data_IF_129541916360
#
_entry.id   IF_129541916360
#
_cell.length_a   1.000
_cell.length_b   1.000
_cell.length_c   1.000
_cell.angle_alpha   90.00
_cell.angle_beta   90.00
_cell.angle_gamma   90.00
#
_symmetry.space_group_name_H-M   'P 1'
#
loop_
_entity.id
_entity.type
_entity.pdbx_description
1 polymer ?
#
# COMPACT_ATOMS: atom_id res chain seq x y z
N UNK A 1 47.35 10.82 51.49
CA UNK A 1 47.78 10.23 49.84
C UNK A 1 48.89 9.32 50.09
N UNK A 2 48.50 8.12 49.41
CA UNK A 2 48.42 7.66 47.97
C UNK A 2 47.29 7.04 47.54
N UNK A 3 47.06 7.26 46.22
CA UNK A 3 45.78 6.12 45.41
C UNK A 3 46.20 4.98 44.82
N UNK A 4 45.40 4.06 45.16
CA UNK A 4 45.32 2.92 44.41
C UNK A 4 44.26 2.47 43.90
N UNK A 5 43.90 2.83 42.69
CA UNK A 5 43.13 1.95 41.87
C UNK A 5 42.86 1.12 41.64
N UNK A 6 41.64 0.11 41.67
CA UNK A 6 40.92 -0.93 40.96
C UNK A 6 40.16 -0.87 40.60
N UNK A 7 40.23 -1.25 39.04
CA UNK A 7 39.13 -1.53 37.85
C UNK A 7 38.36 -2.60 38.14
N UNK A 8 37.01 -2.49 38.79
CA UNK A 8 36.17 -3.59 38.61
C UNK A 8 35.31 -3.01 37.73
N UNK A 9 35.62 -4.05 36.49
CA UNK A 9 34.68 -3.65 35.04
C UNK A 9 33.47 -4.60 35.26
N UNK A 10 32.64 -4.35 35.88
CA UNK A 10 31.26 -4.91 36.08
C UNK A 10 30.63 -5.38 33.98
N UNK A 11 30.49 -6.93 34.29
CA UNK A 11 29.95 -6.82 33.25
C UNK A 11 28.17 -5.81 32.87
N UNK A 12 28.38 -4.84 32.10
CA UNK A 12 26.98 -3.80 31.80
C UNK A 12 26.15 -4.90 30.88
N UNK A 13 25.39 -5.83 31.34
CA UNK A 13 23.92 -6.44 31.26
C UNK A 13 23.75 -5.23 30.52
N UNK A 14 23.77 -5.35 29.19
CA UNK A 14 22.66 -4.56 28.30
C UNK A 14 21.62 -5.33 28.25
N UNK A 15 20.69 -4.72 28.97
CA UNK A 15 18.78 -5.37 29.18
C UNK A 15 18.57 -4.59 28.00
N UNK A 16 18.79 -5.42 27.07
CA UNK A 16 17.49 -5.65 25.94
C UNK A 16 16.40 -5.21 26.20
N UNK A 17 15.95 -4.34 25.98
CA UNK A 17 14.53 -3.63 26.46
C UNK A 17 13.42 -4.43 25.44
N UNK A 18 12.70 -5.06 26.22
CA UNK A 18 11.72 -5.85 25.76
C UNK A 18 10.85 -4.96 25.07
N UNK A 19 10.85 -3.90 24.94
CA UNK A 19 9.97 -2.94 24.22
C UNK A 19 10.53 -2.83 22.79
N UNK A 20 11.42 -3.13 22.60
CA UNK A 20 11.95 -3.41 21.05
C UNK A 20 11.15 -4.60 20.21
N UNK A 21 10.37 -5.11 20.89
CA UNK A 21 9.62 -6.15 20.66
C UNK A 21 8.11 -6.26 20.62
N UNK A 22 7.41 -4.98 21.23
CA UNK A 22 6.26 -4.35 21.18
C UNK A 22 5.65 -3.67 19.93
N UNK A 23 4.99 -4.62 19.08
CA UNK A 23 4.81 -3.37 18.13
C UNK A 23 4.27 -2.16 18.52
N UNK A 24 4.11 -0.84 18.03
CA UNK A 24 4.16 0.66 18.50
C UNK A 24 1.82 0.21 18.95
N UNK A 25 1.53 1.00 20.21
CA UNK A 25 0.32 0.77 20.37
C UNK A 25 -0.37 1.10 19.03
N UNK A 26 -1.56 0.25 19.12
CA UNK A 26 -2.27 0.72 17.85
C UNK A 26 -2.86 2.09 17.82
N UNK A 27 -2.53 2.72 16.80
CA UNK A 27 -3.38 4.34 16.81
C UNK A 27 -5.02 4.31 18.04
N UNK A 28 -4.76 5.75 18.73
CA UNK A 28 -5.59 6.31 19.20
C UNK A 28 -6.96 6.31 18.32
N UNK A 29 -8.09 5.82 18.66
CA UNK A 29 -9.27 5.29 18.04
C UNK A 29 -10.06 7.44 17.49
N UNK A 30 -10.16 7.81 16.33
CA UNK A 30 -10.40 8.94 15.95
C UNK A 30 -11.78 9.11 14.71
N UNK A 31 -12.36 9.86 14.62
CA UNK A 31 -13.18 9.17 13.58
C UNK A 31 -13.05 9.34 12.12
N UNK A 32 -11.81 9.96 11.97
CA UNK A 32 -10.86 10.00 11.26
C UNK A 32 -10.52 8.79 10.74
N UNK A 33 -9.64 8.13 11.62
CA UNK A 33 -9.31 6.89 11.98
C UNK A 33 -10.15 5.58 11.67
N UNK A 34 -11.45 5.75 12.25
CA UNK A 34 -12.42 4.89 12.14
C UNK A 34 -13.27 5.00 10.28
N UNK A 35 -12.95 6.36 9.43
CA UNK A 35 -13.52 6.39 8.40
C UNK A 35 -12.59 5.34 7.37
N UNK A 36 -10.81 5.82 7.92
CA UNK A 36 -9.72 5.05 7.27
C UNK A 36 -9.96 3.52 6.99
N UNK A 37 -10.14 3.22 8.50
CA UNK A 37 -10.20 1.81 8.28
C UNK A 37 -11.27 1.04 7.55
N UNK A 38 -12.59 1.54 7.84
CA UNK A 38 -13.84 1.77 6.83
C UNK A 38 -13.75 0.92 5.52
N UNK A 39 -12.64 2.55 4.79
CA UNK A 39 -12.12 2.40 3.73
C UNK A 39 -11.48 1.70 2.91
N UNK A 40 -10.31 1.41 4.11
CA UNK A 40 -9.45 0.17 3.71
C UNK A 40 -10.48 -1.14 3.61
N UNK A 41 -11.08 -1.65 4.76
CA UNK A 41 -12.27 -2.56 4.62
C UNK A 41 -12.88 -2.96 3.13
N UNK A 42 -13.48 -1.66 2.39
CA UNK A 42 -14.42 -1.67 1.81
C UNK A 42 -13.47 -2.05 0.41
N UNK A 43 -12.09 -0.72 0.36
CA UNK A 43 -11.45 -1.17 -1.03
C UNK A 43 -10.99 -2.72 -0.97
N UNK A 44 -10.52 -3.16 -0.13
CA UNK A 44 -9.82 -4.18 0.39
C UNK A 44 -10.17 -5.73 0.14
N UNK A 45 -11.03 -5.61 0.95
CA UNK A 45 -12.47 -6.69 1.07
C UNK A 45 -13.64 -6.73 0.08
N UNK A 46 -13.48 -5.90 -1.58
CA UNK A 46 -14.89 -5.61 -2.23
C UNK A 46 -16.20 -5.17 -1.58
N UNK A 47 -15.85 -4.67 -0.45
CA UNK A 47 -17.42 -4.95 0.49
C UNK A 47 -18.10 -3.75 0.32
N UNK A 48 -19.47 -4.16 0.19
CA UNK A 48 -20.43 -3.06 -0.05
C UNK A 48 -20.28 -1.79 0.66
N UNK A 49 -20.58 -0.29 -0.09
CA UNK A 49 -20.79 0.62 0.52
C UNK A 49 -21.82 0.60 1.49
N UNK A 50 -22.88 -0.11 1.41
CA UNK A 50 -23.94 -0.07 2.60
C UNK A 50 -23.88 -1.42 3.56
N UNK A 51 -22.56 -1.58 3.74
CA UNK A 51 -21.88 -2.11 5.18
C UNK A 51 -22.15 -1.22 6.21
N UNK A 52 -21.64 -0.23 6.23
CA UNK A 52 -21.84 1.17 6.98
C UNK A 52 -23.47 1.42 7.89
N UNK A 53 -23.99 0.66 6.57
CA UNK A 53 -25.36 1.16 6.94
C UNK A 53 -26.06 -0.38 7.82
N UNK A 54 -25.67 -1.00 7.68
CA UNK A 54 -26.29 -2.63 8.53
C UNK A 54 -26.13 -2.54 10.17
N UNK A 55 -27.54 -2.39 10.61
CA UNK A 55 -27.77 -2.43 11.61
C UNK A 55 -26.83 -3.17 12.48
N UNK A 56 -26.21 -4.77 12.54
CA UNK A 56 -25.72 -5.32 12.94
C UNK A 56 -24.14 -5.55 12.92
N UNK A 57 -23.65 -4.49 11.85
CA UNK A 57 -21.93 -3.83 11.46
C UNK A 57 -22.28 -2.89 12.58
N UNK A 58 -22.92 -1.51 12.48
CA UNK A 58 -23.47 -0.75 13.35
C UNK A 58 -23.35 -0.87 15.11
N UNK A 59 -24.35 -1.52 15.30
CA UNK A 59 -24.32 -2.19 16.76
C UNK A 59 -22.93 -3.05 17.25
N UNK A 60 -22.05 -3.68 16.15
CA UNK A 60 -20.70 -4.24 16.16
C UNK A 60 -19.56 -3.45 16.68
N UNK A 61 -19.76 -2.26 15.94
CA UNK A 61 -18.52 -0.88 16.55
C UNK A 61 -19.35 -0.43 17.87
N UNK A 62 -20.56 -0.01 17.97
CA UNK A 62 -21.09 0.26 19.15
C UNK A 62 -20.44 -0.47 20.37
N UNK A 63 -20.82 -2.05 20.12
CA UNK A 63 -20.17 -2.65 21.43
C UNK A 63 -18.48 -2.94 21.56
N UNK A 64 -17.71 -2.90 20.70
CA UNK A 64 -16.51 -2.40 20.39
C UNK A 64 -16.08 -1.23 21.20
N UNK A 65 -16.42 -0.32 21.30
CA UNK A 65 -16.78 1.17 21.73
C UNK A 65 -17.81 1.92 22.37
N UNK A 66 -18.21 1.58 23.31
CA UNK A 66 -19.31 2.39 23.78
C UNK A 66 -19.74 3.72 23.72
N UNK A 67 -18.56 4.51 23.60
CA UNK A 67 -18.49 6.15 23.41
C UNK A 67 -18.75 6.51 22.16
N UNK A 68 -19.17 5.27 20.98
CA UNK A 68 -19.38 5.51 19.61
C UNK A 68 -20.62 5.46 19.30
N UNK A 69 -21.30 6.85 19.00
CA UNK A 69 -22.64 7.34 18.71
C UNK A 69 -22.86 6.84 17.25
N UNK A 70 -24.40 6.83 16.76
CA UNK A 70 -24.53 6.18 15.33
C UNK A 70 -24.50 7.57 14.20
N UNK A 71 -23.93 8.59 15.15
CA UNK A 71 -23.74 9.97 14.16
C UNK A 71 -21.90 10.04 13.95
N UNK A 72 -21.14 8.73 14.49
CA UNK A 72 -19.90 9.14 14.23
C UNK A 72 -19.48 7.92 13.43
N UNK A 73 -20.27 7.35 13.26
CA UNK A 73 -20.12 5.98 12.04
C UNK A 73 -20.27 6.77 10.57
N UNK A 74 -19.69 6.71 9.85
CA UNK A 74 -19.90 7.22 8.54
C UNK A 74 -21.17 6.37 7.97
N UNK A 75 -22.06 7.44 6.62
CA UNK A 75 -23.17 7.05 6.15
C UNK A 75 -22.23 6.69 4.52
N UNK A 76 -23.21 5.57 4.36
CA UNK A 76 -22.42 5.59 2.48
C UNK A 76 -21.71 6.16 1.66
N UNK A 77 -22.58 7.35 1.58
CA UNK A 77 -22.41 9.03 1.12
C UNK A 77 -21.24 9.13 1.37
N UNK A 78 -20.66 9.30 2.41
CA UNK A 78 -19.34 10.05 2.50
C UNK A 78 -18.44 8.89 2.56
N UNK A 79 -18.94 7.39 2.83
CA UNK A 79 -17.86 6.48 2.79
C UNK A 79 -17.61 6.57 0.86
N UNK A 80 -18.24 6.77 -0.02
CA UNK A 80 -18.36 6.90 -1.65
C UNK A 80 -17.31 8.01 -1.96
N UNK A 81 -18.10 9.34 -1.33
CA UNK A 81 -16.96 10.25 -1.42
C UNK A 81 -15.68 10.66 -1.09
N UNK A 82 -15.48 9.75 0.05
CA UNK A 82 -14.28 9.59 0.72
C UNK A 82 -12.90 9.10 -0.62
N UNK A 83 -14.00 7.56 -0.82
CA UNK A 83 -13.12 6.79 -1.77
C UNK A 83 -12.57 6.90 -3.09
N UNK A 84 -13.83 8.06 -3.72
CA UNK A 84 -13.43 9.07 -5.18
C UNK A 84 -12.62 10.20 -4.87
N UNK A 85 -12.38 10.94 -3.71
CA UNK A 85 -11.49 11.81 -3.48
C UNK A 85 -10.05 11.03 -3.28
N UNK A 86 -9.99 9.90 -2.20
CA UNK A 86 -8.51 9.04 -2.37
C UNK A 86 -8.01 8.39 -3.98
N UNK A 87 -9.13 7.74 -4.32
CA UNK A 87 -8.83 7.42 -5.83
C UNK A 87 -7.87 8.64 -7.12
N UNK A 88 -8.93 10.07 -7.04
CA UNK A 88 -8.75 11.13 -7.48
C UNK A 88 -6.93 11.73 -7.61
N UNK A 89 -6.71 11.42 -5.69
CA UNK A 89 -5.36 12.09 -5.48
C UNK A 89 -4.51 10.92 -5.88
N UNK A 90 -4.63 9.68 -5.94
CA UNK A 90 -4.00 8.67 -6.08
C UNK A 90 -3.69 8.27 -8.19
N UNK A 91 -5.14 9.05 -8.63
CA UNK A 91 -4.78 8.85 -9.81
C UNK A 91 -3.80 10.49 -10.20
N UNK A 92 -3.63 11.78 -9.53
CA UNK A 92 -3.07 12.68 -9.79
C UNK A 92 -1.85 12.21 -9.50
N UNK A 93 -1.31 11.52 -8.61
CA UNK A 93 0.27 11.10 -7.79
C UNK A 93 0.63 10.13 -9.25
N UNK A 94 -0.24 9.03 -9.62
CA UNK A 94 0.22 8.64 -10.46
C UNK A 94 0.43 9.10 -12.06
N UNK A 95 -0.37 10.23 -12.70
CA UNK A 95 -0.09 11.02 -13.78
C UNK A 95 1.44 11.94 -13.53
N UNK A 96 1.10 12.13 -12.53
CA UNK A 96 3.01 12.76 -12.10
C UNK A 96 3.90 12.26 -12.22
N UNK A 97 3.45 10.91 -11.24
CA UNK A 97 5.04 9.83 -11.86
C UNK A 97 5.20 9.62 -12.76
N UNK A 98 4.43 9.26 -13.85
CA UNK A 98 4.74 8.92 -15.02
C UNK A 98 4.87 9.99 -16.09
N UNK A 99 4.40 11.58 -15.92
CA UNK A 99 5.07 12.32 -16.46
C UNK A 99 6.63 12.74 -16.31
N UNK A 100 6.93 12.70 -14.41
CA UNK A 100 8.32 12.50 -14.43
C UNK A 100 9.33 11.71 -15.10
N UNK A 101 8.53 10.50 -14.96
CA UNK A 101 9.41 9.24 -16.06
C UNK A 101 9.45 9.10 -16.81
N UNK A 102 8.40 9.96 -17.88
CA UNK A 102 8.68 10.29 -19.21
C UNK A 102 10.08 11.31 -19.60
N UNK A 103 9.75 11.99 -18.33
CA UNK A 103 10.73 13.39 -18.82
C UNK A 103 12.13 12.71 -18.69
N UNK A 104 12.55 11.86 -17.53
CA UNK A 104 13.48 11.26 -17.36
C UNK A 104 13.94 9.80 -18.29
N UNK A 105 13.28 9.21 -19.12
CA UNK A 105 13.54 8.81 -20.18
C UNK A 105 13.73 9.35 -21.61
N UNK A 106 13.03 10.69 -21.83
CA UNK A 106 13.50 11.73 -22.89
C UNK A 106 15.13 12.12 -22.58
N UNK A 107 15.65 11.97 -21.23
CA UNK A 107 17.30 12.47 -21.05
C UNK A 107 18.49 11.33 -21.63
N UNK A 108 17.64 10.11 -21.67
CA UNK A 108 18.45 8.96 -22.41
C UNK A 108 18.55 8.83 -23.37
N UNK A 109 17.46 9.08 -23.93
CA UNK A 109 17.18 9.09 -25.78
C UNK A 109 17.93 10.57 -26.66
N UNK A 110 19.31 10.75 -25.93
CA UNK A 110 20.08 11.87 -27.10
C UNK A 110 20.80 11.01 -28.11
N UNK A 111 20.43 10.19 -28.85
CA UNK A 111 20.60 9.69 -30.30
C UNK A 111 19.79 8.93 -31.07
N UNK A 112 18.78 9.21 -31.23
CA UNK A 112 17.91 8.52 -32.36
C UNK A 112 17.54 10.06 -33.09
N UNK A 113 18.23 10.68 -33.95
CA UNK A 113 18.06 11.46 -35.15
C UNK A 113 16.97 11.09 -35.98
N UNK A 114 15.77 10.17 -36.05
CA UNK A 114 15.19 9.79 -37.04
C UNK A 114 13.45 10.35 -36.80
N UNK A 115 12.99 11.53 -37.25
CA UNK A 115 11.42 11.84 -37.27
C UNK A 115 10.83 10.52 -37.61
N UNK A 116 11.05 9.39 -36.64
CA UNK A 116 9.39 8.29 -36.85
C UNK A 116 8.42 9.11 -36.16
N UNK A 117 7.18 9.25 -36.86
CA UNK A 117 5.88 9.80 -36.72
C UNK A 117 5.61 8.96 -35.48
N UNK A 118 5.05 9.51 -34.59
CA UNK A 118 4.70 9.13 -33.15
C UNK A 118 3.21 8.43 -33.33
N UNK A 119 3.40 7.41 -33.76
CA UNK A 119 1.84 6.83 -33.48
C UNK A 119 1.81 6.14 -32.38
N UNK A 120 0.54 6.59 -31.39
CA UNK A 120 0.34 6.27 -30.39
C UNK A 120 -0.23 4.55 -30.03
N UNK A 121 -0.69 3.95 -30.91
CA UNK A 121 -0.83 2.40 -31.31
C UNK A 121 0.35 1.87 -31.60
N UNK A 122 1.05 2.18 -31.84
CA UNK A 122 2.71 1.48 -31.88
C UNK A 122 3.22 1.19 -30.65
N UNK A 123 3.54 2.58 -29.56
CA UNK A 123 3.65 2.23 -27.99
C UNK A 123 2.79 1.53 -27.40
N UNK A 124 1.04 1.45 -27.80
CA UNK A 124 0.20 0.87 -26.71
C UNK A 124 0.62 -0.73 -27.03
N UNK A 125 0.84 -0.96 -28.37
CA UNK A 125 1.38 -2.53 -29.29
C UNK A 125 2.66 -3.05 -28.83
N UNK A 126 3.95 -2.17 -28.25
CA UNK A 126 4.72 -2.33 -27.66
C UNK A 126 4.81 -3.12 -26.46
N UNK A 127 4.07 -1.77 -25.66
CA UNK A 127 3.88 -1.94 -24.12
C UNK A 127 2.60 -3.25 -23.80
N UNK A 128 1.82 -3.56 -24.98
CA UNK A 128 1.17 -5.25 -24.74
C UNK A 128 1.53 -6.31 -25.05
N UNK A 129 2.58 -6.20 -26.09
CA UNK A 129 3.64 -6.93 -26.25
C UNK A 129 4.58 -7.44 -25.14
N UNK A 130 5.41 -6.34 -24.60
CA UNK A 130 6.26 -6.60 -23.46
C UNK A 130 5.08 -7.10 -22.33
N UNK A 131 4.28 -7.21 -22.31
CA UNK A 131 3.39 -7.49 -21.17
C UNK A 131 3.18 -9.31 -21.23
N UNK A 132 3.06 -9.79 -22.71
CA UNK A 132 2.40 -10.49 -23.04
C UNK A 132 3.82 -11.98 -22.94
N UNK A 133 5.04 -10.96 -23.35
CA UNK A 133 6.67 -11.30 -23.28
C UNK A 133 6.66 -11.84 -21.47
N UNK A 134 6.59 -11.41 -21.07
CA UNK A 134 6.70 -11.25 -19.52
C UNK A 134 5.68 -12.07 -18.85
N UNK A 135 4.21 -12.11 -19.75
CA UNK A 135 3.15 -13.31 -19.26
C UNK A 135 3.77 -14.85 -19.65
N UNK A 136 4.54 -14.42 -20.50
CA UNK A 136 5.24 -15.67 -21.18
C UNK A 136 6.48 -16.56 -20.73
N UNK A 137 7.40 -15.85 -20.31
CA UNK A 137 8.07 -15.90 -19.43
C UNK A 137 8.69 -16.77 -18.44
N UNK A 138 9.27 -17.75 -18.22
CA UNK A 138 8.88 -18.72 -17.42
C UNK A 138 10.36 -18.40 -15.90
N UNK A 139 10.74 -17.35 -16.35
CA UNK A 139 11.97 -16.77 -15.54
C UNK A 139 11.68 -15.54 -15.17
N UNK A 140 10.50 -14.77 -15.62
CA UNK A 140 9.71 -14.19 -14.98
C UNK A 140 8.58 -14.47 -14.04
N UNK A 141 7.78 -15.54 -14.05
CA UNK A 141 7.24 -16.75 -13.08
C UNK A 141 8.09 -16.77 -12.08
N UNK A 142 9.03 -17.42 -11.98
CA UNK A 142 10.01 -17.89 -10.90
C UNK A 142 10.43 -16.42 -10.07
N UNK A 143 10.64 -15.86 -10.59
CA UNK A 143 10.87 -14.42 -9.76
C UNK A 143 10.11 -13.84 -9.61
N UNK A 144 8.54 -14.18 -9.83
CA UNK A 144 7.84 -13.42 -8.89
C UNK A 144 6.87 -14.30 -7.83
N UNK A 145 7.46 -15.57 -7.90
CA UNK A 145 7.12 -16.73 -6.92
C UNK A 145 8.16 -16.58 -5.85
N UNK A 146 9.39 -16.47 -6.39
CA UNK A 146 10.09 -15.95 -5.01
C UNK A 146 9.84 -14.71 -4.33
N UNK A 147 9.54 -13.38 -5.07
CA UNK A 147 8.83 -12.11 -4.49
C UNK A 147 7.81 -12.67 -3.48
N UNK A 148 6.85 -13.25 -4.03
CA UNK A 148 5.56 -13.68 -3.24
C UNK A 148 5.94 -14.09 -1.91
N UNK A 149 7.12 -15.16 -1.62
CA UNK A 149 7.12 -15.79 -0.89
C UNK A 149 8.00 -15.01 0.49
N UNK A 150 9.09 -14.01 0.06
CA UNK A 150 9.59 -12.72 0.74
C UNK A 150 8.94 -12.11 1.05
N UNK A 151 7.89 -11.56 0.41
CA UNK A 151 6.71 -10.49 0.64
C UNK A 151 5.44 -10.84 0.98
N UNK A 152 5.53 -12.32 1.63
CA UNK A 152 4.21 -12.91 2.56
C UNK A 152 3.02 -12.88 1.48
N UNK A 153 3.14 -12.86 0.17
CA UNK A 153 2.08 -12.81 -0.51
C UNK A 153 1.05 -14.03 -0.82
N UNK A 154 0.04 -14.85 -0.86
CA UNK A 154 -0.30 -15.06 -1.31
C UNK A 154 -0.34 -15.43 -3.03
N UNK A 155 0.35 -16.49 -3.78
CA UNK A 155 0.42 -16.59 -4.78
C UNK A 155 -1.08 -16.45 -6.27
N UNK A 156 -2.36 -16.49 -5.21
CA UNK A 156 -3.39 -16.57 -5.52
C UNK A 156 -3.50 -15.14 -5.99
N UNK A 157 -2.81 -13.51 -5.38
CA UNK A 157 -3.20 -12.63 -5.73
C UNK A 157 -2.53 -11.77 -7.12
N UNK A 158 -1.24 -12.67 -7.61
CA UNK A 158 -0.40 -12.42 -8.64
C UNK A 158 -1.05 -12.83 -9.98
N UNK A 159 -1.87 -13.62 -9.94
CA UNK A 159 -3.29 -14.14 -10.91
C UNK A 159 -3.96 -12.96 -11.05
N UNK A 160 -4.66 -12.72 -10.09
CA UNK A 160 -5.26 -11.30 -10.34
C UNK A 160 -5.03 -10.30 -11.38
N UNK A 161 -3.69 -9.76 -11.25
CA UNK A 161 -2.59 -8.57 -11.57
C UNK A 161 -2.37 -9.23 -13.18
N UNK A 162 -2.63 -10.64 -13.21
CA UNK A 162 -2.03 -10.63 -14.31
C UNK A 162 -3.67 -10.88 -15.87
N UNK A 163 -4.69 -10.92 -15.39
CA UNK A 163 -5.66 -10.73 -15.60
C UNK A 163 -6.42 -10.09 -16.41
N UNK A 164 -6.21 -8.72 -15.70
CA UNK A 164 -6.56 -7.18 -16.14
C UNK A 164 -5.96 -7.32 -17.24
#
# INVERSE_FOLDING_TARGET
MPKKTKNDSAPTTTQMSISSFMEPPPPSWTKEGLLDHIVELTVSDDQSFRLVEKGSFRRLLIYQRPQTWERDIPHHTKLREEILARALDVEGKLKTFFEVFADAVDVLDTSVDDAEEFEPGDLLGKVLAMINQIRASPQAKAFFEQICVEEQLEPLQLIKWVQT
#
